data_IF_217855600614
#
_entry.id   IF_217855600614
#
_cell.length_a   1.000
_cell.length_b   1.000
_cell.length_c   1.000
_cell.angle_alpha   90.00
_cell.angle_beta   90.00
_cell.angle_gamma   90.00
#
_symmetry.space_group_name_H-M   'P 1'
#
loop_
_entity.id
_entity.type
_entity.pdbx_description
1 polymer ?
#
# COMPACT_ATOMS: atom_id res chain seq x y z
N UNK A 1 -38.91 19.75 -10.63
CA UNK A 1 -37.71 20.01 -10.27
C UNK A 1 -36.17 19.18 -10.64
N UNK A 2 -35.82 19.59 -11.76
CA UNK A 2 -34.41 18.22 -12.20
C UNK A 2 -33.72 18.76 -12.21
N UNK A 3 -32.80 17.77 -11.28
CA UNK A 3 -31.20 17.68 -11.36
C UNK A 3 -30.19 18.28 -11.79
N UNK A 4 -29.71 19.26 -11.85
CA UNK A 4 -28.37 19.96 -12.04
C UNK A 4 -27.12 19.48 -11.16
N UNK A 5 -27.66 18.39 -10.59
CA UNK A 5 -26.32 18.10 -9.21
C UNK A 5 -25.65 17.13 -9.40
N UNK A 6 -25.65 16.68 -10.79
CA UNK A 6 -23.99 15.30 -11.37
C UNK A 6 -22.67 15.96 -11.57
N UNK A 7 -22.71 17.21 -12.84
CA UNK A 7 -21.94 17.49 -13.43
C UNK A 7 -21.27 18.40 -12.24
N UNK A 8 -21.53 19.02 -11.62
CA UNK A 8 -20.40 20.03 -10.70
C UNK A 8 -19.63 18.86 -9.30
N UNK A 9 -20.10 17.81 -9.22
CA UNK A 9 -19.36 16.90 -8.69
C UNK A 9 -18.12 16.24 -8.88
N UNK A 10 -18.67 15.81 -10.23
CA UNK A 10 -17.80 15.40 -11.40
C UNK A 10 -16.39 15.95 -11.59
N UNK A 11 -17.11 17.64 -12.14
CA UNK A 11 -15.68 18.72 -12.31
C UNK A 11 -14.92 18.57 -11.22
N UNK A 12 -15.52 18.67 -10.05
CA UNK A 12 -14.80 18.67 -8.31
C UNK A 12 -13.50 17.76 -8.39
N UNK A 13 -14.17 16.08 -8.49
CA UNK A 13 -13.78 15.38 -8.09
C UNK A 13 -12.08 15.07 -9.50
N UNK A 14 -12.82 15.21 -10.72
CA UNK A 14 -11.61 15.32 -11.75
C UNK A 14 -10.29 16.36 -11.37
N UNK A 15 -10.65 17.92 -10.77
CA UNK A 15 -9.64 18.85 -10.42
C UNK A 15 -8.77 18.16 -9.29
N UNK A 16 -9.49 17.52 -8.42
CA UNK A 16 -8.91 16.65 -7.21
C UNK A 16 -7.32 15.48 -7.86
N UNK A 17 -8.37 14.63 -8.50
CA UNK A 17 -7.60 14.45 -9.19
C UNK A 17 -6.33 14.58 -9.98
N UNK A 18 -6.85 15.29 -10.81
CA UNK A 18 -5.19 16.66 -11.59
C UNK A 18 -4.24 17.28 -10.57
N UNK A 19 -4.43 17.81 -9.28
CA UNK A 19 -3.73 17.61 -8.68
C UNK A 19 -3.18 17.27 -7.99
N UNK A 20 -3.73 16.11 -7.61
CA UNK A 20 -3.07 14.97 -6.90
C UNK A 20 -2.07 14.69 -8.13
N UNK A 21 -2.30 13.72 -9.22
CA UNK A 21 -0.75 13.73 -10.10
C UNK A 21 -0.04 15.22 -10.18
N UNK A 22 -0.50 16.13 -10.25
CA UNK A 22 0.41 17.36 -10.16
C UNK A 22 1.57 17.40 -9.21
N UNK A 23 1.11 17.24 -7.78
CA UNK A 23 1.53 17.28 -6.75
C UNK A 23 2.20 16.08 -6.14
N UNK A 24 2.06 15.37 -6.47
CA UNK A 24 2.80 14.07 -5.73
C UNK A 24 3.46 13.02 -7.00
N UNK A 25 2.64 13.50 -8.28
CA UNK A 25 3.09 12.38 -9.34
C UNK A 25 2.53 11.39 -9.24
N UNK A 26 1.43 11.01 -8.68
CA UNK A 26 0.75 9.73 -8.31
C UNK A 26 -0.21 9.59 -9.03
N UNK A 27 -1.02 8.80 -9.84
CA UNK A 27 -2.12 8.43 -10.36
C UNK A 27 -3.34 8.13 -9.28
N UNK A 28 -4.07 8.71 -9.38
CA UNK A 28 -5.33 8.38 -8.29
C UNK A 28 -6.51 8.45 -8.71
N UNK A 29 -7.44 7.81 -8.37
CA UNK A 29 -9.24 7.45 -8.80
C UNK A 29 -9.59 8.17 -7.62
N UNK A 30 -11.39 8.62 -7.59
CA UNK A 30 -12.20 8.54 -6.67
C UNK A 30 -12.99 7.61 -6.30
N UNK A 31 -12.97 6.73 -5.33
CA UNK A 31 -14.01 5.58 -5.27
C UNK A 31 -14.86 5.82 -3.76
N UNK A 32 -16.29 6.33 -3.98
CA UNK A 32 -16.93 6.73 -2.65
C UNK A 32 -16.37 7.83 -2.02
N UNK A 33 -15.86 8.66 -2.56
CA UNK A 33 -15.24 9.99 -2.07
C UNK A 33 -14.19 9.96 -1.67
N UNK A 34 -13.20 8.76 -1.78
CA UNK A 34 -11.84 8.65 -0.91
C UNK A 34 -11.01 8.36 -2.38
N UNK A 35 -9.56 8.83 -2.36
CA UNK A 35 -8.62 9.02 -3.30
C UNK A 35 -7.76 8.09 -3.02
N UNK A 36 -7.79 6.96 -4.17
CA UNK A 36 -7.07 5.65 -3.81
C UNK A 36 -6.40 5.82 -5.00
N UNK A 37 -4.95 5.12 -4.80
CA UNK A 37 -3.75 4.99 -5.90
C UNK A 37 -5.04 4.08 -7.12
N UNK A 38 -4.73 4.96 -8.28
CA UNK A 38 -4.89 4.10 -9.06
C UNK A 38 -4.22 2.92 -9.55
N UNK A 39 -5.31 1.91 -10.22
CA UNK A 39 -4.53 0.58 -10.48
C UNK A 39 -4.04 0.48 -12.19
N UNK A 40 -2.86 1.37 -11.91
CA UNK A 40 -2.16 1.59 -13.42
C UNK A 40 -0.82 0.52 -13.45
N UNK A 41 -0.25 0.56 -14.63
CA UNK A 41 0.64 -0.10 -14.51
C UNK A 41 1.95 0.63 -14.18
N UNK A 42 2.27 1.79 -14.38
CA UNK A 42 3.32 2.47 -13.81
C UNK A 42 3.13 2.54 -12.40
N UNK A 43 1.77 3.10 -12.11
CA UNK A 43 1.92 2.76 -10.46
C UNK A 43 2.24 1.29 -10.02
N UNK A 44 1.97 0.47 -10.74
CA UNK A 44 2.33 -0.76 -9.86
C UNK A 44 3.72 -1.28 -10.34
N UNK A 45 4.44 -1.07 -11.41
CA UNK A 45 5.56 -0.93 -11.47
C UNK A 45 6.57 -0.39 -10.25
N UNK A 46 6.62 0.56 -10.15
CA UNK A 46 7.05 1.84 -9.10
C UNK A 46 6.54 1.29 -7.37
N UNK A 47 5.44 0.27 -7.18
CA UNK A 47 5.47 -0.06 -6.27
C UNK A 47 6.22 -1.34 -5.19
N UNK A 48 5.93 -2.19 -7.14
CA UNK A 48 7.01 -3.38 -7.11
C UNK A 48 7.91 -2.79 -7.19
N UNK A 49 8.93 -1.80 -7.29
CA UNK A 49 10.47 -1.91 -7.18
C UNK A 49 10.69 -1.02 -5.58
N UNK A 50 9.72 -0.64 -5.37
CA UNK A 50 9.63 -0.06 -4.01
C UNK A 50 10.18 -1.20 -3.30
N UNK A 51 9.42 -2.14 -3.04
CA UNK A 51 8.90 -3.21 -2.14
C UNK A 51 10.10 -4.39 -2.20
N UNK A 52 10.26 -4.74 -4.14
CA UNK A 52 11.78 -5.71 -3.95
C UNK A 52 13.15 -5.14 -3.15
N UNK A 53 13.30 -3.40 -3.21
CA UNK A 53 13.87 -2.49 -2.63
C UNK A 53 14.26 -3.00 -0.88
N UNK A 54 12.92 -3.31 -0.48
CA UNK A 54 12.80 -3.19 0.87
C UNK A 54 12.94 -4.89 1.46
N UNK A 55 12.93 -5.46 0.47
CA UNK A 55 12.90 -7.24 0.43
C UNK A 55 13.99 -7.40 0.60
N UNK A 56 15.02 -7.03 -0.40
CA UNK A 56 16.31 -6.99 -0.59
C UNK A 56 16.92 -6.47 1.00
N UNK A 57 16.34 -5.17 1.53
CA UNK A 57 17.14 -5.10 2.70
C UNK A 57 17.24 -6.42 4.11
N UNK A 58 15.75 -6.79 4.09
CA UNK A 58 15.17 -7.66 5.08
C UNK A 58 16.43 -8.91 5.15
N UNK A 59 16.27 -9.66 3.62
CA UNK A 59 16.85 -10.50 3.42
C UNK A 59 18.19 -10.20 3.50
N UNK A 60 19.21 -9.25 3.68
CA UNK A 60 20.56 -8.78 4.35
C UNK A 60 20.85 -8.52 5.78
N UNK A 61 19.22 -8.53 6.30
CA UNK A 61 19.35 -8.71 7.66
C UNK A 61 19.61 -6.96 8.33
N UNK A 62 18.74 -6.13 7.92
CA UNK A 62 19.00 -4.59 7.85
C UNK A 62 18.10 -4.62 8.82
N UNK A 63 18.07 -3.85 10.17
CA UNK A 63 17.51 -3.31 11.23
C UNK A 63 16.87 -2.01 10.91
N UNK A 64 15.29 -1.81 11.03
CA UNK A 64 15.03 -0.49 10.54
C UNK A 64 15.01 0.21 11.80
N UNK A 65 15.43 2.01 11.63
CA UNK A 65 15.72 3.00 12.23
C UNK A 65 14.49 3.43 13.48
N UNK A 66 13.55 2.42 12.91
CA UNK A 66 12.13 3.13 13.73
C UNK A 66 11.72 1.95 15.09
N UNK A 67 12.63 0.99 15.18
CA UNK A 67 12.40 0.14 16.25
C UNK A 67 11.52 -0.94 15.94
N UNK A 68 11.14 -0.54 14.59
CA UNK A 68 9.77 -1.90 14.13
C UNK A 68 10.66 -3.20 13.55
N UNK A 69 9.47 -3.94 13.69
CA UNK A 69 9.89 -5.42 12.87
C UNK A 69 10.11 -5.63 11.60
N UNK A 70 10.47 -5.95 10.67
CA UNK A 70 9.90 -6.25 9.51
C UNK A 70 8.87 -7.11 9.44
N UNK A 71 8.50 -7.42 9.76
CA UNK A 71 6.90 -8.20 10.28
C UNK A 71 6.04 -7.42 10.53
N UNK A 72 6.00 -6.30 11.35
CA UNK A 72 5.11 -5.03 11.58
C UNK A 72 4.93 -4.43 10.38
N UNK A 73 6.51 -3.93 9.85
CA UNK A 73 5.98 -2.81 8.53
C UNK A 73 5.61 -3.88 7.51
N UNK A 74 5.66 -4.85 7.33
CA UNK A 74 4.73 -5.53 6.24
C UNK A 74 3.45 -5.73 6.34
N UNK A 75 3.01 -5.84 7.91
CA UNK A 75 1.42 -5.86 7.72
C UNK A 75 0.86 -4.31 7.66
N UNK A 76 1.61 -3.99 8.40
CA UNK A 76 1.52 -2.22 8.09
C UNK A 76 1.05 -2.02 6.39
N UNK A 77 2.21 -2.34 5.65
CA UNK A 77 2.10 -1.91 4.09
C UNK A 77 1.14 -2.64 3.70
N UNK A 78 0.73 -3.94 4.21
CA UNK A 78 -0.21 -4.38 3.44
C UNK A 78 -1.90 -4.24 4.00
N UNK A 79 -1.99 -3.60 5.14
CA UNK A 79 -3.19 -2.41 6.10
C UNK A 79 -3.30 -1.58 4.73
N UNK A 80 -2.33 -0.77 4.65
CA UNK A 80 -2.06 0.76 4.14
C UNK A 80 -2.76 0.10 2.29
N UNK A 81 -2.23 -1.07 1.67
CA UNK A 81 -2.31 -1.38 0.34
C UNK A 81 -4.13 -1.21 0.12
N UNK A 82 -4.75 -2.00 1.10
CA UNK A 82 -5.81 -2.83 1.30
C UNK A 82 -6.78 -1.73 1.61
N UNK A 83 -6.20 -0.82 1.93
CA UNK A 83 -7.07 0.84 2.35
C UNK A 83 -6.94 2.05 1.54
N UNK A 84 -5.70 2.09 0.85
CA UNK A 84 -5.60 3.11 -0.31
C UNK A 84 -5.52 3.25 -1.70
N UNK A 85 -5.41 1.50 -1.79
CA UNK A 85 -5.37 1.28 -3.48
C UNK A 85 -6.43 0.70 -4.03
N UNK A 86 -6.91 0.98 -5.23
CA UNK A 86 -8.28 0.69 -5.73
C UNK A 86 -8.45 -0.78 -6.30
N UNK A 87 -7.08 -1.40 -6.46
CA UNK A 87 -7.01 -2.47 -6.77
C UNK A 87 -5.65 -3.09 -5.76
N UNK A 88 -5.95 -4.00 -4.50
CA UNK A 88 -4.88 -4.58 -3.70
C UNK A 88 -4.54 -5.37 -4.33
N UNK A 89 -5.10 -6.68 -4.52
CA UNK A 89 -4.37 -7.89 -4.51
C UNK A 89 -3.23 -7.76 -5.69
N UNK A 90 -2.83 -7.96 -6.44
CA UNK A 90 -1.52 -7.61 -7.34
C UNK A 90 -0.28 -7.12 -6.72
N UNK A 91 -0.72 -5.62 -5.36
CA UNK A 91 -0.12 -5.77 -4.83
C UNK A 91 0.83 -6.81 -3.71
N UNK A 92 -0.12 -7.28 -3.16
CA UNK A 92 -0.07 -8.11 -1.92
C UNK A 92 0.80 -9.42 -2.17
N UNK A 93 0.43 -10.03 -3.78
CA UNK A 93 0.69 -10.93 -4.06
C UNK A 93 1.96 -10.99 -4.23
N UNK A 94 2.17 -9.45 -5.00
CA UNK A 94 4.00 -9.46 -5.19
C UNK A 94 4.56 -9.77 -4.03
N UNK A 95 4.42 -8.78 -2.68
CA UNK A 95 4.96 -9.08 -1.64
C UNK A 95 5.44 -10.67 -1.17
N UNK A 96 4.02 -10.86 -1.25
CA UNK A 96 4.34 -12.35 -0.47
C UNK A 96 5.06 -13.55 -1.48
N UNK A 97 4.96 -13.58 -2.38
CA UNK A 97 5.55 -14.07 -3.95
C UNK A 97 7.31 -14.23 -3.38
N UNK A 98 7.51 -12.71 -3.73
CA UNK A 98 8.88 -12.12 -3.47
C UNK A 98 9.48 -12.83 -2.03
N UNK A 99 8.72 -12.28 -1.24
CA UNK A 99 9.21 -12.46 0.16
C UNK A 99 9.56 -14.05 0.54
N UNK A 100 8.82 -15.11 -0.13
CA UNK A 100 9.07 -16.31 -0.34
C UNK A 100 10.12 -16.92 -1.27
N UNK A 101 10.64 -16.36 -2.29
CA UNK A 101 11.39 -16.82 -3.28
C UNK A 101 12.63 -15.73 -2.52
N UNK A 102 12.67 -15.17 -1.73
CA UNK A 102 14.28 -14.74 -0.70
C UNK A 102 13.85 -15.68 0.61
N UNK A 103 13.39 -16.26 0.68
CA UNK A 103 13.39 -17.47 1.90
C UNK A 103 13.29 -17.03 3.40
N UNK A 104 12.08 -15.72 2.94
CA UNK A 104 11.80 -14.75 3.94
C UNK A 104 10.65 -15.63 5.21
N UNK A 105 11.15 -15.34 6.42
CA UNK A 105 9.82 -15.80 6.91
C UNK A 105 8.24 -15.34 6.42
N UNK A 106 7.29 -16.50 6.55
CA UNK A 106 5.71 -16.03 6.39
C UNK A 106 5.52 -15.45 7.22
N UNK A 107 4.57 -14.04 6.93
CA UNK A 107 4.13 -13.08 7.71
C UNK A 107 2.97 -13.82 8.67
N UNK A 108 3.14 -13.10 10.09
CA UNK A 108 2.29 -13.85 11.26
C UNK A 108 1.12 -12.75 11.61
N UNK A 109 0.51 -12.55 11.29
CA UNK A 109 -0.69 -12.20 12.37
C UNK A 109 -0.88 -12.00 13.66
N UNK A 110 -0.19 -11.54 14.82
CA UNK A 110 -0.07 -11.59 15.75
C UNK A 110 1.77 -11.16 16.86
N UNK A 111 1.17 -10.52 18.28
CA UNK A 111 2.29 -10.65 18.82
C UNK A 111 3.33 -11.66 19.01
N UNK A 112 4.72 -11.74 18.99
CA UNK A 112 5.16 -12.67 19.37
C UNK A 112 4.93 -13.54 20.94
N UNK A 113 4.17 -14.77 20.90
CA UNK A 113 3.92 -15.35 22.17
C UNK A 113 4.40 -15.37 23.16
N UNK A 114 6.21 -14.24 23.31
CA UNK A 114 7.03 -14.51 24.28
C UNK A 114 6.66 -13.32 24.84
N UNK A 115 5.74 -12.36 25.34
CA UNK A 115 5.24 -11.52 26.12
C UNK A 115 4.15 -11.81 27.23
N UNK A 116 3.06 -13.43 26.90
CA UNK A 116 2.38 -13.66 27.35
C UNK A 116 2.57 -14.21 28.56
N UNK A 117 3.54 -14.13 29.59
CA UNK A 117 4.45 -15.12 30.59
C UNK A 117 4.92 -14.20 31.88
N UNK A 118 3.97 -12.97 32.19
CA UNK A 118 4.91 -12.66 33.48
C UNK A 118 3.35 -11.71 34.02
N UNK A 119 2.64 -12.64 34.85
CA UNK A 119 2.03 -11.99 35.84
C UNK A 119 1.98 -12.84 37.33
#
# INVERSE_FOLDING_TARGET
MIGKRPRARAAADARRVRAVKRWMGIDVTIDDGRLLIADTTAEREAAFEAYDHAIAMEARGHVLSNGWTWNQRWLNTIRNIRSSTENPGPRIDHIVTRRRQAGLPELVDGEPESERGRA
#
